data_IF_235977540820
#
_entry.id   IF_235977540820
#
_cell.length_a   1.000
_cell.length_b   1.000
_cell.length_c   1.000
_cell.angle_alpha   90.00
_cell.angle_beta   90.00
_cell.angle_gamma   90.00
#
_symmetry.space_group_name_H-M   'P 1'
#
loop_
_entity.id
_entity.type
_entity.pdbx_description
1 polymer ?
#
# COMPACT_ATOMS: atom_id res chain seq x y z
N UNK A 1 -36.12 54.72 18.04
CA UNK A 1 -36.08 53.84 16.48
C UNK A 1 -34.66 52.92 16.86
N UNK A 2 -34.22 51.51 16.36
CA UNK A 2 -33.65 50.62 15.60
C UNK A 2 -31.74 51.01 15.90
N UNK A 3 -31.93 50.05 16.60
CA UNK A 3 -30.51 49.23 16.57
C UNK A 3 -30.33 48.48 15.43
N UNK A 4 -28.69 49.31 14.94
CA UNK A 4 -27.65 47.83 14.75
C UNK A 4 -26.56 48.49 14.34
N UNK A 5 -25.40 47.73 15.05
CA UNK A 5 -24.54 47.13 14.28
C UNK A 5 -23.43 46.95 14.77
N UNK A 6 -23.96 45.90 16.03
CA UNK A 6 -22.91 45.30 17.08
C UNK A 6 -21.88 44.55 16.37
N UNK A 7 -21.01 44.69 16.07
CA UNK A 7 -19.13 43.78 15.18
C UNK A 7 -19.16 43.02 17.20
N UNK A 8 -19.66 41.86 16.34
CA UNK A 8 -19.16 40.27 17.08
C UNK A 8 -18.81 38.69 16.47
N UNK A 9 -17.70 38.98 15.85
CA UNK A 9 -17.28 37.85 15.13
C UNK A 9 -18.12 36.70 16.38
N UNK A 10 -18.34 35.65 15.33
CA UNK A 10 -18.51 34.38 16.00
C UNK A 10 -18.15 33.83 14.94
N UNK A 11 -17.31 33.39 14.96
CA UNK A 11 -17.04 32.26 13.98
C UNK A 11 -17.62 30.85 14.82
N UNK A 12 -18.24 30.55 13.39
CA UNK A 12 -19.35 28.96 14.18
C UNK A 12 -18.19 27.89 13.51
N UNK A 13 -17.10 27.55 13.97
CA UNK A 13 -16.81 26.45 13.46
C UNK A 13 -17.33 25.52 13.61
N UNK A 14 -18.06 24.51 12.69
CA UNK A 14 -18.95 23.57 13.06
C UNK A 14 -17.88 22.29 12.54
N UNK A 15 -17.40 21.91 13.24
CA UNK A 15 -16.26 20.47 13.48
C UNK A 15 -17.23 19.26 13.05
N UNK A 16 -17.66 18.98 12.13
CA UNK A 16 -18.42 17.67 12.25
C UNK A 16 -17.36 16.38 11.62
N UNK A 17 -16.90 15.55 12.78
CA UNK A 17 -16.63 14.63 12.51
C UNK A 17 -15.64 14.17 11.37
N UNK A 18 -14.11 13.63 11.80
CA UNK A 18 -13.75 12.28 11.41
C UNK A 18 -12.55 12.06 10.40
N UNK A 19 -12.35 13.29 9.76
CA UNK A 19 -11.00 13.25 8.87
C UNK A 19 -10.02 13.63 9.94
N UNK A 20 -9.02 13.15 10.15
CA UNK A 20 -7.82 13.62 10.36
C UNK A 20 -7.32 14.27 9.30
N UNK A 21 -6.74 15.45 8.97
CA UNK A 21 -6.33 16.07 7.64
C UNK A 21 -4.84 15.35 6.95
N UNK A 22 -4.16 14.72 8.21
CA UNK A 22 -3.15 13.57 8.33
C UNK A 22 -3.17 12.76 7.17
N UNK A 23 -4.69 12.03 7.74
CA UNK A 23 -4.58 10.42 6.95
C UNK A 23 -5.10 10.48 5.47
N UNK A 24 -5.71 11.48 4.92
CA UNK A 24 -5.97 11.75 3.44
C UNK A 24 -4.53 12.08 2.56
N UNK A 25 -3.76 12.80 3.47
CA UNK A 25 -2.70 13.31 2.75
C UNK A 25 -1.70 12.07 2.46
N UNK A 26 -1.54 11.13 3.26
CA UNK A 26 -0.76 9.94 3.67
C UNK A 26 -0.43 9.02 2.30
N UNK A 27 -2.28 8.79 2.02
CA UNK A 27 -2.43 8.27 1.14
C UNK A 27 -2.60 8.50 -0.08
N UNK A 28 -2.65 10.04 -0.39
CA UNK A 28 -2.12 10.67 -1.80
C UNK A 28 -0.64 10.64 -1.93
N UNK A 29 0.06 10.72 -1.25
CA UNK A 29 1.58 10.77 -1.19
C UNK A 29 1.73 8.98 -1.54
N UNK A 30 1.50 7.78 -0.58
CA UNK A 30 1.79 6.89 -1.45
C UNK A 30 1.43 6.29 -2.59
N UNK A 31 0.27 6.53 -3.13
CA UNK A 31 -0.57 6.63 -4.54
C UNK A 31 0.44 7.15 -5.10
N UNK A 32 0.84 8.68 -4.88
CA UNK A 32 1.97 9.40 -5.98
C UNK A 32 3.17 8.43 -6.57
N UNK A 33 3.66 8.45 -4.82
CA UNK A 33 5.17 7.65 -5.40
C UNK A 33 4.58 6.04 -5.95
N UNK A 34 3.44 5.00 -5.34
CA UNK A 34 3.79 4.55 -6.07
C UNK A 34 3.33 4.51 -7.77
N UNK A 35 2.67 5.61 -8.21
CA UNK A 35 2.89 5.94 -9.98
C UNK A 35 3.68 6.39 -10.19
N UNK A 36 4.74 6.85 -9.57
CA UNK A 36 6.23 7.39 -10.24
C UNK A 36 7.03 5.92 -9.69
N UNK A 37 6.67 4.72 -9.44
CA UNK A 37 7.50 3.31 -9.39
C UNK A 37 8.52 3.74 -7.72
N UNK A 38 8.50 4.52 -6.97
CA UNK A 38 8.89 4.82 -5.90
C UNK A 38 8.73 4.07 -4.71
N UNK A 39 8.72 2.63 -4.72
CA UNK A 39 7.49 1.50 -3.87
C UNK A 39 8.13 1.33 -2.71
N UNK A 40 9.42 1.61 -2.55
CA UNK A 40 10.26 1.24 -1.04
C UNK A 40 9.78 2.49 0.05
N UNK A 41 9.41 4.00 -0.82
CA UNK A 41 9.59 5.20 -0.17
C UNK A 41 7.89 4.72 0.20
N UNK A 42 7.04 4.72 -0.76
CA UNK A 42 5.46 4.01 -0.57
C UNK A 42 5.38 3.48 0.92
N UNK A 43 6.00 2.40 0.66
CA UNK A 43 5.51 1.49 1.76
C UNK A 43 6.47 2.06 3.32
N UNK A 44 7.83 3.09 3.39
CA UNK A 44 7.97 3.13 4.33
C UNK A 44 6.89 3.97 5.25
N UNK A 45 6.04 5.11 4.09
CA UNK A 45 5.59 5.81 4.69
C UNK A 45 4.22 4.89 5.11
N UNK A 46 3.64 3.96 4.48
CA UNK A 46 2.51 2.97 4.59
C UNK A 46 2.79 2.37 5.96
N UNK A 47 4.30 2.20 6.32
CA UNK A 47 4.11 1.58 7.44
C UNK A 47 4.25 2.09 8.48
N UNK A 48 5.14 3.57 8.38
CA UNK A 48 4.70 4.50 9.18
C UNK A 48 2.74 4.83 9.58
N UNK A 49 2.13 5.53 8.76
CA UNK A 49 0.90 5.24 9.17
C UNK A 49 0.64 4.16 9.82
N UNK A 50 0.74 2.81 9.33
CA UNK A 50 0.35 1.42 10.00
C UNK A 50 0.48 1.29 11.46
N UNK A 51 1.98 1.72 12.01
CA UNK A 51 2.41 1.72 13.61
C UNK A 51 1.52 3.20 14.08
N UNK A 52 1.29 4.14 13.42
CA UNK A 52 0.90 5.07 14.09
C UNK A 52 -0.60 4.87 14.30
N UNK A 53 -1.24 4.15 13.71
CA UNK A 53 -2.92 4.04 13.75
C UNK A 53 -3.43 2.62 13.88
N UNK A 54 -2.38 1.74 13.51
CA UNK A 54 -2.81 0.38 14.14
C UNK A 54 -3.29 -0.04 13.05
N UNK A 55 -4.02 0.96 11.71
CA UNK A 55 -4.40 0.05 10.17
C UNK A 55 -3.57 -0.29 9.41
N UNK A 56 -3.48 -1.47 8.97
CA UNK A 56 -2.39 -1.88 7.95
C UNK A 56 -3.09 -1.87 6.47
N UNK A 57 -4.02 -1.19 6.14
CA UNK A 57 -4.73 -1.70 4.98
C UNK A 57 -4.36 -0.60 3.58
N UNK A 58 -3.37 0.42 4.33
CA UNK A 58 -2.58 0.91 2.96
C UNK A 58 -1.09 0.36 3.18
N UNK A 59 -0.83 -0.28 4.19
CA UNK A 59 0.54 -1.10 3.92
C UNK A 59 0.11 -2.42 3.12
N UNK A 60 -0.66 -2.99 3.21
CA UNK A 60 -1.02 -4.41 2.96
C UNK A 60 -1.45 -4.02 1.21
N UNK A 61 -2.42 -2.91 0.86
CA UNK A 61 -2.30 -2.28 -0.45
C UNK A 61 -0.79 -2.25 -1.31
N UNK A 62 -0.09 -1.71 -0.78
CA UNK A 62 1.33 -0.95 -0.88
C UNK A 62 1.87 -2.34 -1.14
N UNK A 63 1.87 -3.26 -1.01
CA UNK A 63 2.86 -4.55 -0.94
C UNK A 63 2.49 -5.34 -1.92
N UNK A 64 0.97 -4.97 -2.42
CA UNK A 64 0.12 -5.94 -2.95
C UNK A 64 0.34 -4.94 -4.64
N UNK A 65 0.24 -4.02 -4.57
CA UNK A 65 0.69 -3.07 -5.69
C UNK A 65 2.26 -3.25 -5.75
N UNK A 66 3.41 -3.53 -5.15
CA UNK A 66 4.34 -3.41 -5.56
C UNK A 66 5.02 -4.84 -6.63
N UNK A 67 4.32 -5.61 -5.50
CA UNK A 67 4.30 -7.40 -6.04
C UNK A 67 3.37 -7.00 -7.38
N UNK A 68 2.29 -6.74 -7.93
CA UNK A 68 1.67 -6.14 -9.04
C UNK A 68 2.61 -6.06 -9.98
N UNK A 69 3.29 -4.59 -9.89
CA UNK A 69 4.11 -4.37 -10.59
C UNK A 69 6.07 -4.71 -10.87
N UNK A 70 6.05 -5.76 -10.28
CA UNK A 70 7.49 -6.28 -9.99
C UNK A 70 6.94 -7.60 -11.11
N UNK A 71 5.98 -7.72 -10.96
CA UNK A 71 5.05 -9.22 -12.12
C UNK A 71 5.34 -8.68 -13.60
N UNK A 72 4.30 -7.71 -13.96
CA UNK A 72 3.58 -7.13 -14.94
C UNK A 72 4.27 -5.98 -16.17
N UNK A 73 5.12 -5.39 -15.19
CA UNK A 73 5.66 -3.72 -15.07
C UNK A 73 7.23 -3.98 -14.72
N UNK A 74 7.90 -4.40 -14.03
CA UNK A 74 9.56 -4.59 -13.85
C UNK A 74 10.09 -5.03 -14.71
N UNK A 75 9.90 -5.18 -15.93
CA UNK A 75 10.55 -5.96 -17.42
C UNK A 75 12.13 -5.23 -17.28
N UNK A 76 12.38 -4.57 -16.40
CA UNK A 76 13.83 -3.83 -16.90
C UNK A 76 14.50 -5.01 -16.03
N UNK A 77 14.23 -5.78 -14.96
CA UNK A 77 14.97 -6.81 -14.09
C UNK A 77 14.78 -8.25 -14.94
N UNK A 78 15.81 -8.76 -14.12
CA UNK A 78 16.04 -10.40 -14.61
C UNK A 78 14.52 -11.05 -14.14
N UNK A 79 13.61 -11.74 -15.22
CA UNK A 79 12.36 -12.34 -14.62
C UNK A 79 12.33 -13.43 -13.19
N UNK A 80 13.65 -13.96 -12.82
CA UNK A 80 13.72 -14.72 -11.99
C UNK A 80 14.47 -14.00 -10.66
N UNK A 81 14.46 -12.68 -11.10
CA UNK A 81 14.45 -11.49 -9.81
C UNK A 81 13.13 -10.97 -9.20
N UNK A 82 12.49 -10.74 -10.55
CA UNK A 82 11.53 -9.65 -10.06
C UNK A 82 10.01 -10.79 -9.56
N UNK A 83 10.26 -12.11 -10.21
CA UNK A 83 9.09 -12.85 -9.75
C UNK A 83 9.78 -13.55 -8.47
N UNK A 84 10.67 -13.25 -7.98
CA UNK A 84 11.09 -13.96 -6.56
C UNK A 84 10.96 -12.89 -5.66
N UNK A 85 10.78 -11.42 -5.99
CA UNK A 85 10.83 -10.45 -5.27
C UNK A 85 9.30 -10.20 -5.33
N UNK A 86 8.42 -10.38 -6.24
CA UNK A 86 7.18 -9.88 -6.41
C UNK A 86 6.21 -11.47 -5.61
N UNK A 87 6.83 -12.37 -4.87
CA UNK A 87 6.26 -13.38 -4.06
C UNK A 87 6.53 -13.19 -2.92
N UNK A 88 7.79 -12.73 -2.64
CA UNK A 88 7.98 -11.95 -1.14
C UNK A 88 7.06 -11.21 -0.72
N UNK A 89 6.44 -10.37 -1.36
CA UNK A 89 5.58 -8.87 -1.29
C UNK A 89 4.23 -9.73 -1.11
N UNK A 90 4.07 -10.55 -1.65
CA UNK A 90 2.00 -11.32 -1.91
C UNK A 90 2.64 -12.12 -0.64
N UNK A 91 3.55 -12.59 0.19
CA UNK A 91 3.36 -13.67 0.91
C UNK A 91 3.63 -12.62 2.36
N UNK A 92 3.62 -11.20 2.17
CA UNK A 92 3.91 -10.31 3.31
C UNK A 92 2.07 -9.82 3.41
N UNK A 93 1.50 -9.74 1.96
CA UNK A 93 0.37 -9.25 1.77
C UNK A 93 -0.51 -10.10 2.84
N UNK A 94 -0.49 -12.12 2.56
CA UNK A 94 -0.74 -12.85 3.27
C UNK A 94 -0.34 -13.30 4.93
N UNK A 95 0.62 -12.68 4.93
CA UNK A 95 0.90 -12.56 6.72
C UNK A 95 -0.10 -11.34 6.97
N UNK A 96 -0.30 -10.08 6.76
CA UNK A 96 -1.29 -8.95 7.08
C UNK A 96 -2.75 -9.03 6.86
N UNK A 97 -3.13 -9.80 5.75
CA UNK A 97 -4.85 -10.63 5.45
C UNK A 97 -4.68 -11.71 4.76
N UNK A 98 -4.62 -12.58 5.54
CA UNK A 98 -4.63 -14.10 5.38
C UNK A 98 -5.63 -14.04 3.83
N UNK A 99 -6.89 -13.49 3.91
CA UNK A 99 -7.69 -13.64 3.24
C UNK A 99 -7.70 -13.39 1.77
N UNK A 100 -6.58 -12.83 1.69
CA UNK A 100 -6.37 -12.00 0.15
C UNK A 100 -6.42 -13.07 -0.74
N UNK A 101 -7.78 -13.00 -1.75
CA UNK A 101 -7.55 -13.71 -2.48
C UNK A 101 -6.83 -13.28 -3.83
N UNK A 102 -6.21 -12.52 -4.22
CA UNK A 102 -5.32 -12.15 -4.83
C UNK A 102 -4.00 -12.02 -4.76
N UNK A 103 -3.10 -12.30 -3.62
CA UNK A 103 -2.09 -12.75 -2.76
C UNK A 103 -2.07 -14.18 -3.66
N UNK A 104 -3.32 -14.94 -2.76
CA UNK A 104 -2.77 -16.33 -2.98
C UNK A 104 -3.20 -16.58 -4.20
N UNK A 105 -3.92 -16.38 -5.23
CA UNK A 105 -3.80 -16.50 -6.43
C UNK A 105 -2.59 -16.46 -7.27
N UNK A 106 -2.03 -15.04 -6.95
CA UNK A 106 -0.54 -14.90 -7.42
C UNK A 106 0.80 -15.53 -7.10
N UNK A 107 0.50 -15.98 -5.96
CA UNK A 107 1.62 -16.89 -5.56
C UNK A 107 1.39 -18.08 -6.19
N UNK A 108 0.33 -18.64 -6.65
CA UNK A 108 -0.10 -19.96 -6.60
C UNK A 108 0.59 -19.96 -8.38
N UNK A 109 0.35 -18.85 -9.08
CA UNK A 109 1.07 -18.57 -10.58
C UNK A 109 1.94 -19.01 -10.77
N UNK A 110 2.94 -17.89 -9.64
CA UNK A 110 4.84 -18.09 -9.40
C UNK A 110 5.33 -18.90 -9.49
N UNK A 111 4.44 -19.82 -8.18
CA UNK A 111 5.33 -21.07 -7.78
C UNK A 111 5.16 -22.17 -8.61
N UNK A 112 3.71 -22.43 -9.46
CA UNK A 112 3.81 -22.73 -10.44
C UNK A 112 4.87 -22.54 -12.00
N UNK A 113 5.40 -21.16 -12.11
CA UNK A 113 5.93 -20.91 -12.93
C UNK A 113 7.36 -21.76 -12.77
N UNK A 114 7.78 -21.39 -11.65
CA UNK A 114 9.23 -21.86 -11.21
C UNK A 114 9.36 -23.62 -11.33
N UNK A 115 7.67 -24.23 -10.45
CA UNK A 115 7.96 -25.77 -11.03
C UNK A 115 7.94 -26.32 -12.38
N UNK A 116 7.65 -25.65 -13.73
CA UNK A 116 7.44 -25.96 -14.78
C UNK A 116 8.95 -25.47 -15.50
N UNK A 117 9.76 -24.34 -14.80
CA UNK A 117 11.41 -24.56 -14.86
C UNK A 117 12.18 -25.64 -14.32
N UNK A 118 11.71 -26.13 -13.78
CA UNK A 118 12.29 -27.61 -12.84
C UNK A 118 13.40 -26.39 -11.58
N UNK A 119 13.42 -25.27 -11.42
CA UNK A 119 13.85 -24.60 -10.34
C UNK A 119 13.11 -24.53 -8.75
N UNK A 120 13.75 -24.13 -7.65
CA UNK A 120 13.41 -24.29 -6.47
C UNK A 120 12.49 -23.12 -6.54
N UNK A 121 11.73 -22.61 -5.64
CA UNK A 121 10.81 -21.68 -5.18
C UNK A 121 11.83 -20.62 -4.54
N UNK A 122 12.16 -19.32 -4.75
CA UNK A 122 12.47 -18.50 -3.51
C UNK A 122 11.79 -18.54 -2.29
N UNK A 123 12.54 -18.34 -1.17
CA UNK A 123 11.97 -18.34 -0.36
C UNK A 123 11.89 -16.95 0.60
N UNK A 124 11.07 -16.56 1.49
CA UNK A 124 11.16 -15.18 2.02
C UNK A 124 10.00 -14.15 1.64
N UNK A 125 10.01 -13.24 3.10
CA UNK A 125 8.78 -12.70 3.18
C UNK A 125 9.33 -10.96 2.59
N UNK A 126 8.41 -9.90 1.82
CA UNK A 126 9.19 -8.61 1.96
C UNK A 126 8.98 -7.77 3.46
N UNK A 127 9.52 -7.08 3.73
CA UNK A 127 9.81 -5.83 5.23
C UNK A 127 8.65 -5.10 5.21
#
# INVERSE_FOLDING_TARGET
MRTILSLLLAIVIAFAAGCSPDSESTEQAVNQLSEEGEFEEALDLARTKADETGDETLLIETHLAYANYLTHEADHLAMGERMGDALAHYRRVLELDETNSQAQSHIELIEGIYDQMGRDVPQGVAE
#
